data_IF_502768289393
#
_entry.id   IF_502768289393
#
_cell.length_a   1.000
_cell.length_b   1.000
_cell.length_c   1.000
_cell.angle_alpha   90.00
_cell.angle_beta   90.00
_cell.angle_gamma   90.00
#
_symmetry.space_group_name_H-M   'P 1'
#
loop_
_entity.id
_entity.type
_entity.pdbx_description
1 polymer ?
#
# COMPACT_ATOMS: atom_id res chain seq x y z
N UNK A 1 -29.42 -29.06 21.71
CA UNK A 1 -28.88 -29.83 21.09
C UNK A 1 -27.72 -28.72 20.91
N UNK A 2 -26.65 -28.88 21.57
CA UNK A 2 -25.29 -27.93 21.62
C UNK A 2 -24.46 -28.74 20.30
N UNK A 3 -24.77 -27.81 19.25
CA UNK A 3 -23.37 -27.87 17.94
C UNK A 3 -22.07 -27.95 18.83
N UNK A 4 -21.40 -29.11 19.16
CA UNK A 4 -19.77 -28.85 19.26
C UNK A 4 -19.08 -28.47 17.96
N UNK A 5 -19.07 -27.49 17.78
CA UNK A 5 -18.03 -26.40 16.98
C UNK A 5 -16.70 -27.02 17.42
N UNK A 6 -16.25 -27.96 16.49
CA UNK A 6 -14.82 -28.20 16.72
C UNK A 6 -14.01 -27.43 16.07
N UNK A 7 -13.71 -26.48 17.21
CA UNK A 7 -12.38 -25.34 16.79
C UNK A 7 -11.30 -26.16 16.37
N UNK A 8 -10.77 -25.53 14.87
CA UNK A 8 -9.98 -26.24 13.92
C UNK A 8 -8.68 -25.65 15.12
N UNK A 9 -7.78 -26.67 15.60
CA UNK A 9 -6.32 -26.29 16.36
C UNK A 9 -5.89 -25.03 16.12
N UNK A 10 -5.58 -25.08 14.45
CA UNK A 10 -5.02 -24.07 13.79
C UNK A 10 -5.44 -22.28 14.43
N UNK A 11 -6.65 -22.37 14.68
CA UNK A 11 -7.32 -21.15 14.64
C UNK A 11 -6.61 -20.38 15.93
N UNK A 12 -6.29 -20.88 16.99
CA UNK A 12 -5.82 -20.41 17.86
C UNK A 12 -4.14 -20.10 18.04
N UNK A 13 -3.94 -20.28 17.33
CA UNK A 13 -1.94 -20.10 16.81
C UNK A 13 -1.99 -18.82 16.12
N UNK A 14 -2.48 -18.73 15.06
CA UNK A 14 -2.46 -17.59 14.13
C UNK A 14 -2.64 -15.92 14.84
N UNK A 15 -3.90 -15.75 16.11
CA UNK A 15 -3.67 -14.13 16.46
C UNK A 15 -2.34 -14.33 17.65
N UNK A 16 -1.61 -15.46 17.99
CA UNK A 16 -0.91 -14.99 18.63
C UNK A 16 0.95 -14.89 18.28
N UNK A 17 1.03 -15.42 16.55
CA UNK A 17 1.74 -15.27 15.66
C UNK A 17 2.03 -13.20 15.39
N UNK A 18 0.18 -13.13 15.05
CA UNK A 18 0.23 -11.72 14.46
C UNK A 18 0.91 -10.68 15.48
N UNK A 19 0.41 -10.83 16.82
CA UNK A 19 0.87 -10.27 17.85
C UNK A 19 2.65 -10.26 18.22
N UNK A 20 2.68 -11.12 18.25
CA UNK A 20 4.51 -11.36 17.93
C UNK A 20 4.98 -10.67 17.59
N UNK A 21 4.82 -10.71 15.97
CA UNK A 21 5.53 -10.04 14.83
C UNK A 21 5.05 -8.57 15.24
N UNK A 22 4.33 -7.92 15.37
CA UNK A 22 3.49 -6.64 15.90
C UNK A 22 4.36 -6.19 17.03
N UNK A 23 4.48 -6.79 17.89
CA UNK A 23 5.69 -6.68 19.06
C UNK A 23 7.26 -6.61 18.31
N UNK A 24 7.31 -7.71 17.46
CA UNK A 24 8.80 -7.60 16.72
C UNK A 24 8.99 -5.79 15.98
N UNK A 25 7.90 -5.83 15.17
CA UNK A 25 7.97 -4.53 14.24
C UNK A 25 8.05 -3.25 15.08
N UNK A 26 7.52 -3.05 16.11
CA UNK A 26 7.81 -2.15 17.51
C UNK A 26 8.95 -1.89 18.05
N UNK A 27 9.81 -3.47 18.19
CA UNK A 27 10.96 -3.16 18.78
C UNK A 27 12.20 -3.05 18.01
N UNK A 28 11.85 -3.14 16.57
CA UNK A 28 12.67 -3.15 15.58
C UNK A 28 12.88 -1.87 15.35
N UNK A 29 11.77 -0.90 15.73
CA UNK A 29 11.54 0.49 15.39
C UNK A 29 12.18 1.16 16.35
N UNK A 30 12.17 0.85 17.67
CA UNK A 30 12.25 1.56 18.66
C UNK A 30 13.94 1.67 18.68
N UNK A 31 14.82 0.04 18.37
CA UNK A 31 15.78 -0.29 18.26
C UNK A 31 16.47 0.56 17.08
N UNK A 32 15.95 0.52 16.12
CA UNK A 32 16.34 1.23 15.52
C UNK A 32 16.54 2.90 14.66
N UNK A 33 15.83 3.41 15.75
CA UNK A 33 16.12 5.05 16.59
C UNK A 33 16.86 5.26 17.09
N UNK A 34 17.42 4.45 17.86
CA UNK A 34 18.34 4.27 18.80
C UNK A 34 20.10 3.61 18.20
N UNK A 35 19.68 3.16 17.18
CA UNK A 35 21.21 2.72 16.43
C UNK A 35 21.28 4.07 15.35
N UNK A 36 19.97 4.79 14.96
CA UNK A 36 20.51 5.31 13.68
C UNK A 36 20.79 6.79 13.74
N UNK A 37 22.52 7.19 14.43
CA UNK A 37 22.81 8.22 13.94
C UNK A 37 22.93 9.05 12.68
N UNK A 38 22.15 8.11 11.61
CA UNK A 38 22.07 8.86 10.41
C UNK A 38 21.01 10.24 9.71
N UNK A 39 21.45 10.95 9.41
CA UNK A 39 21.02 12.35 9.09
C UNK A 39 19.66 11.86 8.83
N UNK A 40 18.68 12.72 9.28
CA UNK A 40 16.98 12.55 8.79
C UNK A 40 16.61 12.30 7.34
N UNK A 41 17.51 12.66 6.36
CA UNK A 41 17.30 13.41 4.67
C UNK A 41 17.21 11.95 4.01
N UNK A 42 16.65 10.68 4.49
CA UNK A 42 16.48 9.56 4.00
C UNK A 42 15.01 9.64 3.85
N UNK A 43 14.54 10.05 2.98
CA UNK A 43 12.78 9.97 2.22
C UNK A 43 12.29 9.00 3.21
N UNK A 44 11.58 10.80 4.18
CA UNK A 44 11.01 9.76 5.29
C UNK A 44 9.70 8.76 5.18
N UNK A 45 10.22 6.94 5.91
CA UNK A 45 9.26 6.07 5.66
C UNK A 45 8.53 6.34 6.56
N UNK A 46 7.25 6.52 6.74
CA UNK A 46 6.19 6.66 7.53
C UNK A 46 6.46 7.26 9.05
N UNK A 47 5.41 8.30 9.99
CA UNK A 47 5.62 8.36 10.54
C UNK A 47 6.52 7.79 11.89
N UNK A 48 7.07 7.85 12.53
CA UNK A 48 7.60 7.28 13.66
C UNK A 48 6.58 6.53 14.90
N UNK A 49 5.26 7.37 14.87
CA UNK A 49 4.37 7.10 15.35
C UNK A 49 3.73 5.61 15.20
N UNK A 50 3.96 5.00 14.01
CA UNK A 50 3.10 4.20 12.86
C UNK A 50 3.31 3.22 13.39
N UNK A 51 4.22 2.30 13.53
CA UNK A 51 4.59 1.21 13.75
C UNK A 51 3.84 0.80 15.37
N UNK A 52 4.22 2.09 16.02
CA UNK A 52 3.31 1.28 17.14
C UNK A 52 1.88 1.75 17.97
N UNK A 53 1.83 2.74 16.82
CA UNK A 53 -0.15 2.83 16.61
C UNK A 53 -0.60 1.24 15.96
N UNK A 54 0.14 0.59 14.70
CA UNK A 54 -0.38 -0.03 14.39
C UNK A 54 -0.48 -1.60 15.19
N UNK A 55 0.50 -1.98 16.43
CA UNK A 55 0.98 -2.72 17.23
C UNK A 55 0.14 -2.65 18.15
N UNK A 56 -0.63 -1.25 18.45
CA UNK A 56 -1.68 -1.09 19.10
C UNK A 56 -3.12 -1.25 19.14
N UNK A 57 -3.11 -1.52 17.68
CA UNK A 57 -4.31 -1.35 17.52
C UNK A 57 -4.89 -2.87 16.72
N UNK A 58 -3.24 -3.55 16.39
CA UNK A 58 -3.39 -5.23 16.36
C UNK A 58 -3.67 -5.70 17.32
N UNK A 59 -3.12 -5.33 18.66
CA UNK A 59 -3.37 -5.78 20.08
C UNK A 59 -4.71 -5.87 20.75
N UNK A 60 -5.42 -4.77 20.29
CA UNK A 60 -6.96 -3.89 20.75
C UNK A 60 -7.68 -5.32 19.87
N UNK A 61 -7.66 -5.25 18.52
CA UNK A 61 -7.99 -6.10 17.44
C UNK A 61 -7.71 -7.57 18.14
N UNK A 62 -6.72 -8.38 18.46
CA UNK A 62 -6.55 -9.35 18.62
C UNK A 62 -7.12 -10.25 20.01
N UNK A 63 -6.85 -9.23 20.98
CA UNK A 63 -7.52 -9.13 22.76
C UNK A 63 -9.28 -9.99 22.58
N UNK A 64 -9.51 -11.00 22.79
CA UNK A 64 -11.06 -10.89 23.00
C UNK A 64 -11.22 -10.13 24.16
N UNK A 65 -12.67 -9.14 23.94
CA UNK A 65 -13.34 -8.64 24.98
C UNK A 65 -15.18 -9.20 25.05
N UNK A 66 -14.81 -9.58 26.46
CA UNK A 66 -16.16 -10.51 26.63
C UNK A 66 -17.58 -9.42 26.31
N UNK A 67 -18.04 -10.36 25.68
CA UNK A 67 -19.39 -10.35 25.77
C UNK A 67 -20.12 -9.13 24.78
N UNK A 68 -20.13 -8.37 24.54
CA UNK A 68 -21.17 -6.88 23.93
C UNK A 68 -21.10 -6.73 22.50
N UNK A 69 -21.93 -6.81 21.56
CA UNK A 69 -21.88 -6.68 20.42
C UNK A 69 -21.18 -5.64 19.91
N UNK A 70 -21.11 -4.24 20.43
CA UNK A 70 -20.35 -3.61 20.12
C UNK A 70 -18.76 -3.41 20.10
N UNK A 71 -18.25 -4.49 21.14
CA UNK A 71 -16.92 -4.96 21.06
C UNK A 71 -16.42 -5.46 20.21
N UNK A 72 -17.49 -6.06 19.49
CA UNK A 72 -16.99 -7.01 18.22
C UNK A 72 -17.00 -6.39 17.42
N UNK A 73 -17.93 -5.04 17.00
CA UNK A 73 -17.73 -4.14 15.82
C UNK A 73 -16.47 -3.25 15.69
N UNK A 74 -15.98 -2.74 17.24
CA UNK A 74 -14.62 -2.40 17.19
C UNK A 74 -13.42 -3.08 17.56
N UNK A 75 -13.39 -4.53 17.40
CA UNK A 75 -12.34 -5.48 17.65
C UNK A 75 -12.15 -5.50 15.89
N UNK A 76 -13.39 -5.47 15.48
CA UNK A 76 -12.94 -5.80 13.91
C UNK A 76 -12.68 -4.77 12.88
N UNK A 77 -13.05 -3.56 13.55
CA UNK A 77 -12.81 -2.24 12.81
C UNK A 77 -11.07 -1.77 13.22
N UNK A 78 -10.48 -1.98 14.67
CA UNK A 78 -9.59 -2.15 15.28
C UNK A 78 -8.61 -3.22 14.40
N UNK A 79 -8.87 -4.28 14.04
CA UNK A 79 -8.18 -5.68 13.26
C UNK A 79 -7.73 -4.71 11.44
N UNK A 80 -8.80 -3.81 11.34
CA UNK A 80 -8.82 -3.42 9.89
C UNK A 80 -7.80 -2.06 9.88
N UNK A 81 -7.96 -1.63 10.54
CA UNK A 81 -6.96 -0.12 11.48
C UNK A 81 -5.79 -0.65 11.14
N UNK A 82 -5.35 -1.62 12.22
CA UNK A 82 -3.73 -2.03 12.19
C UNK A 82 -3.40 -2.79 10.97
N UNK A 83 -4.67 -3.78 10.17
CA UNK A 83 -4.10 -3.74 8.99
C UNK A 83 -3.36 -2.88 8.27
N UNK A 84 -4.17 -1.69 7.52
CA UNK A 84 -3.99 -0.67 7.06
C UNK A 84 -2.50 0.03 7.33
N UNK A 85 -2.62 0.09 8.52
CA UNK A 85 -1.45 0.55 9.56
C UNK A 85 0.29 0.28 9.48
N UNK A 86 -0.43 -1.79 9.03
CA UNK A 86 0.79 -2.29 9.08
C UNK A 86 1.52 -2.29 7.30
N UNK A 87 -0.19 -2.22 6.70
CA UNK A 87 0.65 -1.99 4.93
C UNK A 87 1.57 -0.83 5.20
N UNK A 88 0.58 0.27 5.65
CA UNK A 88 1.57 1.69 5.73
C UNK A 88 3.22 1.51 6.28
N UNK A 89 3.28 0.45 7.51
CA UNK A 89 4.79 0.57 7.63
C UNK A 89 5.58 -0.23 6.91
N UNK A 90 4.75 -1.30 6.14
CA UNK A 90 5.56 -2.10 5.01
C UNK A 90 5.94 -1.04 4.05
N UNK A 91 5.42 0.23 3.68
CA UNK A 91 5.92 0.70 3.10
C UNK A 91 7.05 1.07 2.91
N UNK A 92 7.65 1.40 1.48
CA UNK A 92 9.26 1.50 1.37
C UNK A 92 10.04 0.05 1.06
N UNK A 93 9.42 -0.66 1.21
CA UNK A 93 10.05 -2.12 1.31
C UNK A 93 10.70 -2.59 -0.07
N UNK A 94 9.33 -1.88 -1.40
CA UNK A 94 9.79 -2.26 -3.18
C UNK A 94 11.75 -1.75 -2.83
N UNK A 95 11.34 -0.18 -2.61
CA UNK A 95 12.83 0.28 -3.12
C UNK A 95 13.49 0.12 -2.38
N UNK A 96 13.82 -0.29 -1.00
CA UNK A 96 14.81 -1.20 -0.69
C UNK A 96 15.42 -2.40 -0.98
N UNK A 97 14.01 -2.99 -1.81
CA UNK A 97 14.69 -4.02 -2.62
C UNK A 97 15.58 -3.95 -4.25
N UNK A 98 14.73 -2.62 -4.53
CA UNK A 98 15.22 -1.89 -5.64
C UNK A 98 16.95 -1.74 -5.15
N UNK A 99 16.95 -0.95 -4.24
CA UNK A 99 18.13 -0.35 -3.44
C UNK A 99 19.52 -1.45 -3.27
N UNK A 100 18.47 -2.72 -2.04
CA UNK A 100 19.62 -4.02 -2.28
C UNK A 100 19.78 -4.82 -3.60
N UNK A 101 19.32 -4.54 -4.77
CA UNK A 101 19.73 -5.05 -6.26
C UNK A 101 20.61 -4.02 -6.75
N UNK A 102 21.02 -2.95 -6.00
CA UNK A 102 21.90 -1.93 -6.75
C UNK A 102 20.73 -1.19 -8.24
N UNK A 103 19.67 -1.70 -8.40
CA UNK A 103 18.91 -0.94 -9.30
C UNK A 103 18.54 0.40 -9.12
N UNK A 104 18.33 1.11 -7.60
CA UNK A 104 18.10 2.22 -7.47
C UNK A 104 19.67 3.01 -7.07
N UNK A 105 19.89 4.15 -7.99
CA UNK A 105 21.12 4.92 -7.61
C UNK A 105 20.04 6.26 -7.87
N UNK A 106 21.21 7.39 -6.66
CA UNK A 106 21.24 8.34 -6.54
C UNK A 106 21.78 9.62 -7.56
N UNK A 107 21.20 10.65 -7.57
CA UNK A 107 22.24 11.41 -8.54
C UNK A 107 22.57 12.43 -8.01
N UNK A 108 23.79 12.72 -7.55
CA UNK A 108 24.66 14.15 -6.88
C UNK A 108 24.53 15.24 -7.50
N UNK A 109 24.14 16.28 -6.61
CA UNK A 109 24.29 17.33 -7.15
C UNK A 109 25.70 17.93 -8.33
N UNK A 110 26.41 16.96 -8.47
CA UNK A 110 27.41 16.81 -9.57
C UNK A 110 27.34 16.01 -10.79
N UNK A 111 26.24 15.36 -10.26
CA UNK A 111 25.77 14.52 -12.03
C UNK A 111 26.04 13.07 -11.42
N UNK A 112 26.77 12.85 -10.59
CA UNK A 112 27.19 11.44 -10.36
C UNK A 112 25.80 10.43 -9.97
N UNK A 113 26.30 9.48 -10.21
CA UNK A 113 24.93 8.35 -9.62
C UNK A 113 26.07 7.63 -8.57
N UNK A 114 25.63 7.80 -7.33
CA UNK A 114 25.70 7.27 -6.38
C UNK A 114 24.35 6.19 -5.65
N UNK A 115 24.83 4.86 -5.64
CA UNK A 115 24.00 3.85 -5.66
C UNK A 115 24.08 4.09 -3.95
N UNK A 116 22.56 3.73 -3.61
CA UNK A 116 21.63 4.42 -2.51
C UNK A 116 22.03 3.08 -1.53
N UNK A 117 23.00 3.34 -0.30
CA UNK A 117 22.57 2.34 0.63
C UNK A 117 21.65 1.63 0.94
N UNK A 118 21.78 0.67 1.53
CA UNK A 118 20.66 -0.19 2.10
C UNK A 118 20.41 0.17 3.79
N UNK A 119 19.47 0.22 3.82
CA UNK A 119 19.03 0.81 5.40
C UNK A 119 18.66 -0.58 5.85
N UNK A 120 19.51 -1.41 6.38
CA UNK A 120 19.13 -2.95 6.76
C UNK A 120 18.08 -2.69 7.92
N UNK A 121 18.24 -2.15 8.69
CA UNK A 121 17.53 -2.05 10.07
C UNK A 121 15.80 -1.60 9.09
N UNK A 122 15.67 -0.91 8.58
CA UNK A 122 14.24 -0.33 7.83
C UNK A 122 14.03 -1.90 7.02
N UNK A 123 14.53 -2.02 6.43
CA UNK A 123 14.37 -3.47 5.22
C UNK A 123 13.63 -4.58 6.57
N UNK A 124 14.42 -5.07 7.67
CA UNK A 124 14.14 -5.78 8.30
C UNK A 124 12.79 -5.62 9.05
N UNK A 125 12.51 -4.02 9.28
CA UNK A 125 11.43 -3.74 10.06
C UNK A 125 10.20 -3.52 8.54
N UNK A 126 10.22 -3.43 8.69
CA UNK A 126 9.48 -3.23 6.83
C UNK A 126 9.30 -4.80 6.58
N UNK A 127 9.81 -5.29 6.32
CA UNK A 127 9.53 -7.19 5.57
C UNK A 127 8.46 -7.70 7.34
N UNK A 128 8.95 -7.83 8.29
CA UNK A 128 8.12 -7.97 9.66
C UNK A 128 6.72 -7.32 9.70
N UNK A 129 6.92 -5.85 9.35
CA UNK A 129 5.07 -5.61 9.34
C UNK A 129 4.92 -5.63 7.68
N UNK A 130 5.16 -6.13 6.81
CA UNK A 130 4.58 -7.01 5.31
C UNK A 130 3.94 -8.23 6.13
N UNK A 131 5.21 -9.56 6.91
CA UNK A 131 4.48 -10.73 7.54
C UNK A 131 3.11 -10.54 8.88
N UNK A 132 3.21 -9.20 9.53
CA UNK A 132 2.20 -8.89 10.37
C UNK A 132 1.39 -8.56 9.26
N UNK A 133 0.57 -7.71 8.11
CA UNK A 133 -0.07 -7.42 7.49
C UNK A 133 -0.61 -8.85 7.14
N UNK A 134 -0.01 -9.85 6.11
CA UNK A 134 -0.54 -10.91 5.83
C UNK A 134 -1.16 -11.54 6.51
N UNK A 135 -0.28 -12.10 8.20
CA UNK A 135 -1.17 -12.65 9.23
C UNK A 135 -2.54 -12.18 9.46
N UNK A 136 -2.52 -11.02 9.73
CA UNK A 136 -3.98 -10.18 10.31
C UNK A 136 -5.08 -9.86 8.94
N UNK A 137 -4.45 -9.89 7.80
CA UNK A 137 -5.41 -10.06 6.64
C UNK A 137 -5.77 -11.57 6.33
N UNK A 138 -5.01 -12.95 7.18
CA UNK A 138 -5.80 -13.88 6.89
C UNK A 138 -6.97 -13.58 8.38
N UNK A 139 -6.60 -12.79 9.40
CA UNK A 139 -7.69 -12.81 10.41
C UNK A 139 -8.91 -12.05 10.10
N UNK A 140 -8.36 -10.94 9.54
CA UNK A 140 -9.64 -10.01 8.88
C UNK A 140 -10.80 -10.68 7.92
N UNK A 141 -10.18 -11.71 7.50
CA UNK A 141 -10.67 -12.00 6.09
C UNK A 141 -11.78 -13.43 6.33
N UNK A 142 -10.58 -14.33 7.56
CA UNK A 142 -11.31 -15.56 8.11
C UNK A 142 -13.16 -15.03 7.79
N UNK A 143 -14.04 -15.62 6.99
CA UNK A 143 -15.28 -15.61 6.92
C UNK A 143 -15.63 -16.39 7.61
N UNK A 144 -16.59 -16.15 8.26
CA UNK A 144 -17.78 -17.62 8.97
C UNK A 144 -17.92 -17.83 7.48
N UNK A 145 -17.87 -19.67 7.72
CA UNK A 145 -18.03 -20.41 7.00
C UNK A 145 -20.15 -20.23 6.14
N UNK A 146 -20.16 -19.51 5.86
CA UNK A 146 -21.77 -19.28 5.75
C UNK A 146 -21.59 -18.99 3.84
N UNK A 147 -23.10 -19.62 3.32
CA UNK A 147 -23.35 -19.83 2.30
C UNK A 147 -22.90 -18.74 1.66
N UNK A 148 -21.90 -19.08 0.73
CA UNK A 148 -21.47 -17.62 -0.21
C UNK A 148 -22.36 -17.57 -1.61
N UNK A 149 -22.99 -16.67 -1.48
CA UNK A 149 -24.13 -16.61 -1.77
C UNK A 149 -24.23 -15.21 -2.90
N UNK A 150 -22.30 -14.71 -3.10
CA UNK A 150 -22.48 -13.82 -3.23
C UNK A 150 -21.78 -13.86 -4.56
N UNK A 151 -22.46 -13.03 -5.52
CA UNK A 151 -21.77 -13.46 -7.11
C UNK A 151 -20.73 -12.81 -6.88
N UNK A 152 -20.15 -12.89 -7.71
CA UNK A 152 -18.58 -12.25 -7.84
C UNK A 152 -19.06 -10.86 -8.35
N UNK A 153 -18.66 -9.92 -7.92
CA UNK A 153 -18.81 -8.42 -7.71
C UNK A 153 -18.29 -8.27 -9.15
N UNK A 154 -18.83 -8.46 -10.00
CA UNK A 154 -17.71 -7.70 -11.75
C UNK A 154 -17.58 -6.20 -11.34
N UNK A 155 -18.33 -5.64 -10.86
CA UNK A 155 -18.05 -4.09 -10.76
C UNK A 155 -16.35 -3.87 -9.77
N UNK A 156 -15.94 -4.53 -9.07
CA UNK A 156 -14.65 -4.27 -8.64
C UNK A 156 -13.66 -4.10 -9.97
N UNK A 157 -13.66 -5.01 -10.64
CA UNK A 157 -12.87 -4.78 -11.83
C UNK A 157 -13.04 -3.18 -12.89
N UNK A 158 -14.41 -3.03 -13.28
CA UNK A 158 -14.38 -2.05 -13.48
C UNK A 158 -13.92 -1.05 -12.68
N UNK A 159 -14.21 -0.86 -11.88
CA UNK A 159 -13.84 0.64 -10.38
C UNK A 159 -12.48 0.15 -11.02
N UNK A 160 -11.60 -0.47 -10.41
CA UNK A 160 -10.13 -1.10 -10.80
C UNK A 160 -10.08 -0.52 -12.49
N UNK A 161 -10.31 -0.63 -13.14
CA UNK A 161 -10.33 0.03 -14.58
C UNK A 161 -9.91 1.68 -14.46
N UNK A 162 -11.77 2.00 -13.84
CA UNK A 162 -11.42 3.56 -14.36
C UNK A 162 -10.46 4.12 -12.87
N UNK A 163 -10.13 3.35 -12.15
CA UNK A 163 -9.56 3.99 -10.93
C UNK A 163 -7.95 3.82 -11.62
N UNK A 164 -7.41 3.37 -12.40
CA UNK A 164 -6.09 3.17 -13.45
C UNK A 164 -5.92 4.37 -13.80
N UNK A 165 -6.74 5.08 -15.07
CA UNK A 165 -7.09 6.07 -15.74
C UNK A 165 -6.52 7.51 -15.98
N UNK A 166 -6.56 7.97 -14.21
CA UNK A 166 -6.34 9.45 -14.30
C UNK A 166 -4.72 9.74 -14.62
N UNK A 167 -4.06 8.46 -14.02
CA UNK A 167 -2.71 8.62 -14.08
C UNK A 167 -2.06 8.83 -15.59
N UNK A 168 -2.73 7.77 -16.69
CA UNK A 168 -2.15 7.76 -17.87
C UNK A 168 -2.67 8.64 -18.73
N UNK A 169 -4.05 9.18 -18.30
CA UNK A 169 -4.77 10.09 -19.40
C UNK A 169 -3.65 11.52 -18.99
N UNK A 170 -3.67 12.05 -17.65
CA UNK A 170 -2.82 12.97 -17.50
C UNK A 170 -1.46 13.13 -18.09
N UNK A 171 -0.81 12.05 -17.94
CA UNK A 171 0.15 11.54 -18.90
C UNK A 171 0.44 12.22 -20.33
N UNK A 172 -0.79 11.39 -20.91
CA UNK A 172 -0.74 11.56 -22.70
C UNK A 172 -1.21 13.06 -23.06
N UNK A 173 -2.01 13.68 -22.12
CA UNK A 173 -2.18 15.49 -21.82
C UNK A 173 -1.01 16.06 -21.82
N UNK A 174 -0.21 15.66 -20.54
CA UNK A 174 1.13 16.22 -20.77
C UNK A 174 2.26 15.80 -21.96
N UNK A 175 1.91 14.91 -22.44
CA UNK A 175 2.95 14.62 -23.66
C UNK A 175 2.50 15.04 -24.56
N UNK A 176 1.03 15.40 -25.18
CA UNK A 176 0.38 16.27 -26.33
C UNK A 176 0.26 17.89 -26.25
N UNK A 177 1.19 18.39 -24.87
CA UNK A 177 1.81 19.58 -25.00
C UNK A 177 0.96 20.31 -23.58
N UNK A 178 -0.50 19.64 -23.14
CA UNK A 178 -1.58 20.09 -22.05
C UNK A 178 -0.53 20.27 -20.53
N UNK A 179 -1.01 21.33 -20.45
CA UNK A 179 -0.37 22.15 -18.39
C UNK A 179 -1.40 21.88 -17.60
N UNK A 180 -2.21 20.69 -17.90
CA UNK A 180 -3.37 21.18 -16.79
C UNK A 180 -2.24 20.20 -15.31
N UNK A 181 -2.35 21.15 -14.05
CA UNK A 181 -2.11 21.00 -12.78
C UNK A 181 -0.49 21.50 -13.01
N UNK A 182 0.17 21.88 -13.86
CA UNK A 182 1.77 22.51 -13.69
C UNK A 182 1.44 23.89 -13.80
N UNK A 183 2.97 24.29 -13.36
CA UNK A 183 3.04 25.98 -13.55
C UNK A 183 3.84 26.38 -14.54
N UNK A 184 4.32 25.44 -15.27
CA UNK A 184 5.61 25.67 -16.61
C UNK A 184 4.84 24.22 -17.39
N UNK A 185 5.56 24.73 -19.03
CA UNK A 185 5.78 23.92 -19.43
C UNK A 185 7.18 23.07 -19.31
N UNK A 186 6.66 21.38 -19.50
CA UNK A 186 7.47 20.45 -19.47
C UNK A 186 7.66 19.94 -17.91
N UNK A 187 7.32 20.37 -17.10
CA UNK A 187 6.97 20.32 -15.73
C UNK A 187 6.75 18.66 -15.36
N UNK A 188 6.12 18.32 -15.93
CA UNK A 188 5.47 16.87 -15.95
C UNK A 188 6.35 15.75 -17.09
N UNK A 189 7.45 16.43 -16.97
CA UNK A 189 8.31 15.14 -18.00
C UNK A 189 8.28 15.73 -19.57
N UNK A 190 9.36 16.05 -20.62
CA UNK A 190 9.45 16.09 -22.06
C UNK A 190 9.61 15.14 -22.79
N UNK A 191 9.31 15.08 -23.86
CA UNK A 191 9.05 14.11 -24.79
C UNK A 191 7.97 13.11 -24.55
N UNK A 192 8.80 11.69 -24.53
CA UNK A 192 8.12 10.65 -24.35
C UNK A 192 7.99 9.96 -23.06
N UNK A 193 8.69 10.95 -22.05
CA UNK A 193 8.98 10.09 -20.84
C UNK A 193 7.79 10.34 -20.10
N UNK A 194 6.73 11.28 -20.62
CA UNK A 194 5.55 11.07 -19.59
C UNK A 194 5.11 9.64 -19.96
N UNK A 195 4.58 9.27 -21.18
CA UNK A 195 4.16 7.52 -21.53
C UNK A 195 4.80 6.79 -21.22
N UNK A 196 5.96 6.94 -20.74
CA UNK A 196 6.59 5.78 -20.57
C UNK A 196 6.23 5.38 -19.07
N UNK A 197 5.99 6.37 -18.20
CA UNK A 197 5.99 6.35 -17.00
C UNK A 197 4.57 5.96 -16.76
N UNK A 198 3.47 6.14 -18.11
CA UNK A 198 2.25 5.38 -17.63
C UNK A 198 1.65 4.14 -18.26
N UNK A 199 2.95 3.54 -18.52
CA UNK A 199 2.91 2.01 -19.16
C UNK A 199 2.16 1.23 -17.79
N UNK A 200 2.77 0.88 -17.19
CA UNK A 200 2.27 0.23 -16.11
C UNK A 200 0.72 0.81 -15.54
N UNK A 201 0.49 1.50 -15.69
CA UNK A 201 -1.09 2.13 -15.45
C UNK A 201 -1.74 1.66 -16.05
N UNK A 202 -1.42 1.46 -17.81
CA UNK A 202 -2.02 1.30 -18.90
C UNK A 202 -2.54 -0.51 -18.39
N UNK A 203 -1.44 -1.11 -18.09
CA UNK A 203 -1.30 -2.65 -18.09
C UNK A 203 -1.72 -2.81 -16.56
N UNK A 204 -1.99 -2.05 -15.80
CA UNK A 204 -2.68 -2.01 -14.24
C UNK A 204 -4.34 -2.10 -15.10
N UNK A 205 -4.94 -1.41 -15.37
CA UNK A 205 -5.96 -1.22 -16.29
C UNK A 205 -6.61 -2.34 -17.32
N UNK A 206 -5.92 -2.63 -18.15
CA UNK A 206 -5.69 -3.97 -18.82
C UNK A 206 -5.98 -5.02 -17.93
N UNK A 207 -5.54 -5.66 -16.76
CA UNK A 207 -5.26 -6.07 -15.98
C UNK A 207 -6.81 -6.12 -15.17
N UNK A 208 -7.17 -5.14 -14.75
CA UNK A 208 -8.11 -5.00 -14.38
C UNK A 208 -9.86 -5.47 -15.11
N UNK A 209 -9.57 -5.64 -16.02
CA UNK A 209 -10.23 -5.41 -17.26
C UNK A 209 -10.33 -7.04 -16.99
N UNK A 210 -9.28 -7.52 -17.80
CA UNK A 210 -8.91 -9.11 -17.29
C UNK A 210 -9.54 -9.87 -16.42
N UNK A 211 -9.45 -9.19 -15.59
CA UNK A 211 -9.84 -9.83 -13.84
C UNK A 211 -12.04 -10.01 -13.76
N UNK A 212 -12.41 -9.39 -14.82
CA UNK A 212 -13.73 -8.96 -15.05
C UNK A 212 -14.50 -10.36 -15.90
N UNK A 213 -13.86 -10.96 -17.01
CA UNK A 213 -14.80 -11.78 -17.60
C UNK A 213 -13.66 -13.20 -17.24
N UNK A 214 -14.65 -14.40 -17.48
CA UNK A 214 -13.69 -15.64 -17.84
C UNK A 214 -12.94 -15.69 -18.78
N UNK A 215 -11.97 -15.40 -19.20
CA UNK A 215 -11.01 -15.44 -20.50
C UNK A 215 -10.48 -16.92 -20.28
N UNK A 216 -10.82 -17.92 -21.49
CA UNK A 216 -10.92 -19.05 -21.59
C UNK A 216 -9.33 -19.37 -21.22
N UNK A 217 -8.57 -19.11 -22.64
CA UNK A 217 -7.37 -18.93 -22.94
C UNK A 217 -6.12 -18.10 -22.23
N UNK A 218 -6.21 -17.63 -20.87
CA UNK A 218 -5.22 -17.26 -19.83
C UNK A 218 -5.57 -17.89 -18.75
N UNK A 219 -4.83 -18.59 -17.95
CA UNK A 219 -4.96 -19.41 -16.74
C UNK A 219 -5.26 -18.60 -15.73
N UNK A 220 -6.68 -18.55 -15.05
CA UNK A 220 -6.79 -17.54 -13.99
C UNK A 220 -6.12 -17.30 -13.04
N UNK A 221 -5.05 -18.62 -12.22
CA UNK A 221 -3.62 -18.28 -11.51
C UNK A 221 -3.36 -17.66 -11.69
N UNK A 222 -2.44 -17.38 -12.79
CA UNK A 222 -1.63 -16.03 -13.22
C UNK A 222 -2.11 -14.47 -13.29
N UNK A 223 -3.49 -14.54 -13.53
CA UNK A 223 -4.14 -13.24 -13.46
C UNK A 223 -4.45 -13.08 -12.33
N UNK A 224 -4.22 -13.81 -11.12
CA UNK A 224 -4.25 -13.83 -9.78
C UNK A 224 -3.34 -13.43 -9.36
N UNK A 225 -2.36 -14.27 -9.43
CA UNK A 225 -1.04 -13.75 -8.84
C UNK A 225 -0.43 -12.43 -9.22
N UNK A 226 -0.45 -12.23 -10.55
CA UNK A 226 -0.14 -10.66 -11.37
C UNK A 226 -1.26 -9.35 -10.36
N UNK A 227 -2.83 -9.41 -10.63
CA UNK A 227 -3.88 -8.58 -9.56
C UNK A 227 -3.05 -8.58 -8.15
N UNK A 228 -2.77 -9.78 -7.72
CA UNK A 228 -2.73 -9.75 -6.11
C UNK A 228 -0.74 -9.04 -5.91
N UNK A 229 -0.18 -9.33 -6.36
CA UNK A 229 1.38 -9.07 -6.36
C UNK A 229 0.79 -7.18 -7.34
N UNK A 230 0.52 -6.93 -8.13
CA UNK A 230 0.31 -5.64 -8.20
C UNK A 230 -0.50 -4.75 -6.91
N UNK A 231 -1.52 -5.30 -6.57
CA UNK A 231 -2.28 -5.46 -5.29
C UNK A 231 -1.18 -4.94 -4.11
N UNK A 232 -0.68 -5.34 -4.08
CA UNK A 232 0.29 -5.60 -2.93
C UNK A 232 1.61 -4.13 -3.30
N UNK A 233 2.14 -3.97 -4.13
CA UNK A 233 2.58 -3.01 -4.77
C UNK A 233 2.56 -1.81 -4.60
N UNK A 234 0.85 -1.73 -5.36
CA UNK A 234 0.10 -0.58 -5.19
C UNK A 234 -0.06 0.06 -3.50
N UNK A 235 -0.42 -1.02 -3.10
CA UNK A 235 -1.06 -0.97 -2.12
C UNK A 235 -0.21 -0.51 -0.80
N UNK A 236 0.88 -0.37 -0.89
CA UNK A 236 2.39 -0.41 -0.24
C UNK A 236 2.15 0.95 0.01
N UNK A 237 2.65 1.35 -1.43
CA UNK A 237 2.60 2.93 -2.03
C UNK A 237 1.74 4.12 -1.46
N UNK A 238 0.08 3.59 -1.83
CA UNK A 238 -1.22 4.55 -1.42
C UNK A 238 -0.73 5.49 -0.11
N UNK A 239 -0.76 4.41 0.78
CA UNK A 239 -0.94 5.35 2.11
C UNK A 239 -0.15 6.35 2.28
N UNK A 240 1.47 6.08 2.07
CA UNK A 240 1.73 7.17 2.43
C UNK A 240 1.76 8.73 1.79
N UNK A 241 1.01 8.67 -0.05
CA UNK A 241 0.65 9.83 -0.49
C UNK A 241 -0.50 10.08 -0.50
N UNK A 242 -1.66 9.02 0.53
CA UNK A 242 -2.83 9.84 0.97
C UNK A 242 -2.33 10.88 2.35
N UNK A 243 -1.50 10.35 2.93
CA UNK A 243 -0.47 10.69 4.44
C UNK A 243 -0.20 12.64 3.63
N UNK A 244 0.75 12.20 2.70
CA UNK A 244 1.04 13.48 2.09
C UNK A 244 -0.09 14.10 1.56
N UNK A 245 -0.87 14.02 1.25
CA UNK A 245 -2.38 14.75 0.48
C UNK A 245 -3.14 15.31 2.17
N UNK A 246 -3.27 14.56 3.37
CA UNK A 246 -3.47 14.70 3.76
C UNK A 246 -2.57 16.15 5.01
N UNK A 247 -1.54 15.90 4.51
CA UNK A 247 -0.20 16.80 5.95
C UNK A 247 -0.05 18.30 4.77
N UNK A 248 -0.14 18.17 3.48
CA UNK A 248 -0.83 19.44 2.87
C UNK A 248 -1.77 20.13 2.71
N UNK A 249 -2.87 19.98 3.05
CA UNK A 249 -4.16 20.04 3.68
C UNK A 249 -4.66 20.65 4.79
N UNK A 250 -3.95 19.83 5.68
CA UNK A 250 -3.94 20.27 6.93
C UNK A 250 -2.48 21.38 7.43
N UNK A 251 -1.48 21.43 6.98
CA UNK A 251 -0.43 22.60 7.27
C UNK A 251 -0.55 22.94 5.72
N UNK A 252 -1.39 24.43 5.59
CA UNK A 252 -0.68 24.90 4.23
C UNK A 252 0.44 25.78 3.94
N UNK A 253 1.60 25.49 3.56
CA UNK A 253 2.50 25.93 3.63
C UNK A 253 3.57 25.05 4.14
N UNK A 254 4.02 24.03 4.92
CA UNK A 254 4.37 22.68 5.71
C UNK A 254 5.32 22.53 4.12
N UNK A 255 6.54 22.37 4.41
CA UNK A 255 7.20 21.94 3.41
C UNK A 255 7.19 20.15 2.88
N UNK A 256 6.20 20.74 1.42
CA UNK A 256 5.44 19.36 1.21
C UNK A 256 6.69 18.20 1.52
N UNK A 257 6.21 16.80 0.92
CA UNK A 257 7.16 15.84 2.16
C UNK A 257 7.71 15.79 0.71
N UNK A 258 9.03 14.67 1.01
CA UNK A 258 10.54 14.25 -0.04
C UNK A 258 9.29 13.90 -0.81
N UNK A 259 9.43 14.08 -2.11
CA UNK A 259 8.92 13.40 -3.30
C UNK A 259 7.59 13.60 -3.93
N UNK A 260 7.18 14.98 -2.82
CA UNK A 260 5.79 16.04 -3.31
C UNK A 260 6.39 16.88 -4.06
N UNK A 261 7.29 17.54 -4.42
CA UNK A 261 7.54 18.54 -4.94
C UNK A 261 8.68 18.00 -5.72
N UNK A 262 7.77 17.63 -6.96
CA UNK A 262 8.60 17.94 -8.36
C UNK A 262 8.20 19.63 -8.64
N UNK A 263 8.91 20.19 -9.16
CA UNK A 263 9.17 21.36 -9.16
C UNK A 263 8.09 21.76 -10.01
N UNK A 264 6.78 22.50 -9.63
CA UNK A 264 5.96 22.98 -10.56
C UNK A 264 4.64 22.09 -10.84
N UNK A 265 4.44 20.92 -10.20
CA UNK A 265 3.02 19.97 -10.17
C UNK A 265 2.43 20.74 -8.92
N UNK A 266 1.16 20.70 -9.65
CA UNK A 266 0.27 20.96 -8.12
C UNK A 266 0.03 20.44 -7.37
N UNK A 267 -0.59 20.26 -6.11
CA UNK A 267 -1.02 19.13 -4.99
C UNK A 267 -2.04 18.43 -5.38
N UNK A 268 -2.91 18.97 -5.94
CA UNK A 268 -4.29 18.02 -6.49
C UNK A 268 -3.86 16.97 -7.32
N UNK A 269 -2.67 17.12 -8.18
CA UNK A 269 -2.30 16.05 -9.31
C UNK A 269 -1.71 15.24 -8.43
N UNK A 270 -0.99 15.08 -7.22
CA UNK A 270 -0.63 14.23 -6.20
C UNK A 270 -1.83 13.45 -5.79
N UNK A 271 -2.89 14.49 -5.08
CA UNK A 271 -3.62 13.76 -4.98
C UNK A 271 -4.63 12.80 -5.22
N UNK A 272 -4.91 13.33 -6.83
CA UNK A 272 -5.60 12.26 -7.88
C UNK A 272 -4.63 11.34 -8.18
N UNK A 273 -3.54 11.13 -8.40
CA UNK A 273 -2.58 10.35 -8.71
C UNK A 273 -2.48 9.15 -7.52
N UNK A 274 -2.05 9.17 -6.58
CA UNK A 274 -1.97 8.57 -5.40
C UNK A 274 -3.19 7.98 -4.98
N UNK A 275 -4.28 9.04 -4.70
CA UNK A 275 -5.61 8.34 -3.85
C UNK A 275 -6.68 7.48 -5.08
N UNK A 276 -6.13 7.53 -6.52
CA UNK A 276 -6.61 6.76 -7.31
C UNK A 276 -5.90 5.30 -7.38
N UNK A 277 -4.66 5.41 -7.05
CA UNK A 277 -3.53 4.14 -6.95
C UNK A 277 -4.55 3.40 -5.80
N UNK A 278 -4.24 4.31 -4.50
CA UNK A 278 -5.02 3.33 -3.07
C UNK A 278 -5.91 2.90 -3.31
N UNK A 279 -7.06 3.46 -4.41
CA UNK A 279 -8.92 2.78 -4.11
C UNK A 279 -8.44 1.91 -5.31
N UNK A 280 -7.59 1.74 -6.39
CA UNK A 280 -7.09 1.20 -7.53
C UNK A 280 -6.90 -0.52 -6.64
N UNK A 281 -5.72 -0.50 -5.77
CA UNK A 281 -5.23 -1.12 -4.93
C UNK A 281 -6.31 -2.16 -4.12
N UNK A 282 -7.32 -1.27 -3.57
CA UNK A 282 -8.57 -1.75 -3.09
C UNK A 282 -9.34 -2.36 -4.14
N UNK A 283 -9.71 -2.02 -4.97
CA UNK A 283 -10.88 -2.40 -6.09
C UNK A 283 -10.06 -3.81 -6.44
N UNK A 284 -8.87 -3.54 -7.23
CA UNK A 284 -8.21 -4.87 -7.49
C UNK A 284 -8.11 -6.16 -6.37
N UNK A 285 -7.90 -5.93 -5.40
CA UNK A 285 -7.98 -7.19 -4.29
C UNK A 285 -9.49 -7.23 -3.79
N UNK A 286 -10.50 -6.51 -4.37
CA UNK A 286 -11.64 -7.03 -4.10
C UNK A 286 -12.13 -7.56 -5.40
N UNK A 287 -11.54 -7.29 -6.63
CA UNK A 287 -11.54 -7.91 -7.79
C UNK A 287 -11.15 -9.45 -7.55
N UNK A 288 -10.14 -9.45 -7.35
CA UNK A 288 -9.61 -10.77 -7.29
C UNK A 288 -10.19 -12.10 -6.74
N UNK A 289 -10.96 -11.64 -5.35
CA UNK A 289 -11.48 -12.41 -4.17
C UNK A 289 -12.57 -13.39 -4.91
N UNK A 290 -13.23 -12.59 -6.28
CA UNK A 290 -14.47 -13.07 -6.53
C UNK A 290 -13.81 -14.18 -7.66
#
# INVERSE_FOLDING_TARGET
>A
MESQRSASPGSRVEPWIALALCVAVALGRTVGHRLSALPADALAPAPAWLPLAAAAFAAAGIVPLDGWPQWLRLQRASRWIALLLMVWAANGLPFDLLTMTGTMGRRTASGAIVIATVDWPGLATRTLALAAAIVLARLALARPAGPATSRPATWYGYAAFVLALPYPVLRAVWALGGTPGLSRPGAGGEGYAPLLLAIPWVAAAVLSLLLVPTWRWLPRRLLLLAGWTATAIVGMIGPAAVWALVSALVAPGAPAPPGAKAPGIATWVFALFYGSWFLWAVAACAATRS
#
